data_IF_181143848456
#
_entry.id   IF_181143848456
#
_cell.length_a   1.000
_cell.length_b   1.000
_cell.length_c   1.000
_cell.angle_alpha   90.00
_cell.angle_beta   90.00
_cell.angle_gamma   90.00
#
_symmetry.space_group_name_H-M   'P 1'
#
loop_
_entity.id
_entity.type
_entity.pdbx_description
1 polymer ?
#
# COMPACT_ATOMS: atom_id res chain seq x y z
N UNK A 1 -2.36 -10.02 -0.54
CA UNK A 1 -1.86 -9.25 -1.70
C UNK A 1 -1.57 -9.40 -3.09
N UNK A 2 -0.70 -10.51 -3.42
CA UNK A 2 -0.08 -10.99 -4.57
C UNK A 2 -1.04 -11.78 -5.87
N UNK A 3 -2.16 -12.27 -4.61
CA UNK A 3 -3.16 -13.04 -6.00
C UNK A 3 -3.79 -11.85 -6.64
N UNK A 4 -4.55 -11.04 -6.22
CA UNK A 4 -4.79 -9.95 -5.52
C UNK A 4 -4.38 -8.69 -7.00
N UNK A 5 -3.55 -8.23 -6.16
CA UNK A 5 -2.45 -7.35 -7.26
C UNK A 5 -2.94 -8.23 -9.09
N UNK A 6 -2.17 -9.77 -9.10
CA UNK A 6 -2.20 -10.28 -10.28
C UNK A 6 -3.42 -10.19 -10.61
N UNK A 7 -4.40 -10.28 -10.05
CA UNK A 7 -5.66 -10.51 -11.19
C UNK A 7 -6.29 -9.03 -11.53
N UNK A 8 -6.02 -7.66 -10.25
CA UNK A 8 -5.78 -6.43 -11.32
C UNK A 8 -4.98 -6.00 -12.35
N UNK A 9 -3.76 -6.58 -12.44
CA UNK A 9 -2.97 -6.68 -13.72
C UNK A 9 -3.26 -6.90 -14.72
N UNK A 10 -4.13 -8.56 -14.46
CA UNK A 10 -4.68 -9.62 -15.70
C UNK A 10 -5.54 -8.60 -16.73
N UNK A 11 -6.80 -7.68 -15.58
CA UNK A 11 -7.68 -6.98 -15.81
C UNK A 11 -7.48 -5.90 -16.40
N UNK A 12 -6.52 -5.53 -16.22
CA UNK A 12 -5.87 -4.37 -16.61
C UNK A 12 -4.94 -3.95 -18.36
N UNK A 13 -4.16 -5.53 -18.51
CA UNK A 13 -3.49 -6.40 -19.42
C UNK A 13 -3.99 -6.59 -20.36
N UNK A 14 -5.47 -6.98 -20.01
CA UNK A 14 -5.94 -7.66 -21.13
C UNK A 14 -5.50 -9.02 -20.87
N UNK A 15 -5.00 -10.05 -20.24
CA UNK A 15 -4.35 -10.99 -20.16
C UNK A 15 -4.97 -12.31 -19.29
N UNK A 16 -5.12 -13.92 -19.47
CA UNK A 16 -5.57 -14.35 -18.94
C UNK A 16 -4.87 -15.08 -17.66
N UNK A 17 -3.86 -14.79 -17.71
CA UNK A 17 -3.02 -14.84 -16.15
C UNK A 17 -2.05 -13.68 -16.25
N UNK A 18 -1.49 -13.43 -14.34
CA UNK A 18 -0.15 -12.56 -14.29
C UNK A 18 0.23 -13.80 -13.77
N UNK A 19 1.31 -14.19 -13.99
CA UNK A 19 2.19 -14.87 -12.51
C UNK A 19 3.06 -13.91 -11.65
N UNK A 20 3.29 -14.45 -10.44
CA UNK A 20 4.08 -13.30 -9.59
C UNK A 20 5.19 -12.56 -10.15
N UNK A 21 6.13 -13.79 -10.88
CA UNK A 21 7.74 -13.04 -11.30
C UNK A 21 7.16 -12.59 -13.23
N UNK A 22 6.11 -12.47 -13.42
CA UNK A 22 5.68 -11.95 -15.13
C UNK A 22 5.98 -10.28 -15.08
N UNK A 23 7.12 -9.77 -15.87
CA UNK A 23 7.15 -8.76 -16.10
C UNK A 23 6.21 -7.73 -16.39
N UNK A 24 5.73 -6.78 -16.38
CA UNK A 24 4.90 -5.72 -16.53
C UNK A 24 4.98 -5.04 -18.07
N UNK A 25 6.26 -4.93 -18.72
CA UNK A 25 6.36 -4.40 -19.63
C UNK A 25 6.67 -5.37 -20.79
N UNK A 26 7.18 -6.53 -20.38
CA UNK A 26 7.02 -7.65 -21.44
C UNK A 26 5.80 -8.35 -21.91
N UNK A 27 4.97 -8.05 -20.59
CA UNK A 27 3.41 -7.79 -20.77
C UNK A 27 2.62 -6.87 -21.68
N UNK A 28 3.21 -6.03 -22.14
CA UNK A 28 2.92 -5.22 -22.65
C UNK A 28 2.37 -4.04 -21.80
N UNK A 29 3.02 -3.71 -20.85
CA UNK A 29 3.05 -2.65 -20.18
C UNK A 29 3.09 -1.63 -20.44
N UNK A 30 2.52 -0.29 -20.44
CA UNK A 30 3.03 1.35 -20.68
C UNK A 30 2.31 1.76 -19.58
N UNK A 31 2.90 3.42 -19.40
CA UNK A 31 2.36 4.22 -18.47
C UNK A 31 0.81 4.79 -18.11
N UNK A 32 0.08 4.22 -19.09
CA UNK A 32 -1.05 4.50 -18.79
C UNK A 32 -1.89 3.35 -18.38
N UNK A 33 -1.06 2.07 -18.94
CA UNK A 33 -1.37 0.61 -17.69
C UNK A 33 -1.31 0.73 -16.51
N UNK A 34 0.41 1.29 -15.98
CA UNK A 34 1.12 1.40 -14.65
C UNK A 34 -0.45 2.58 -13.85
N UNK A 35 -0.88 3.74 -14.62
CA UNK A 35 -1.68 4.43 -13.92
C UNK A 35 -2.88 4.22 -13.43
N UNK A 36 -3.34 2.95 -14.25
CA UNK A 36 -4.75 2.61 -14.16
C UNK A 36 -4.57 1.15 -12.98
N UNK A 37 -3.00 0.61 -12.98
CA UNK A 37 -2.78 -0.32 -11.61
C UNK A 37 -3.03 0.46 -10.53
N UNK A 38 -1.76 1.58 -10.18
CA UNK A 38 -2.29 2.40 -9.17
C UNK A 38 -3.11 2.32 -8.34
N UNK A 39 -4.57 3.29 -9.56
CA UNK A 39 -5.47 4.05 -9.33
C UNK A 39 -6.43 2.29 -8.55
N UNK A 40 -6.02 1.39 -9.05
CA UNK A 40 -6.77 0.38 -8.77
C UNK A 40 -6.20 -0.40 -7.72
N UNK A 41 -5.11 -0.44 -7.29
CA UNK A 41 -4.27 -0.86 -6.13
C UNK A 41 -4.98 0.19 -4.63
N UNK A 42 -4.78 1.56 -5.33
CA UNK A 42 -5.46 1.98 -4.03
C UNK A 42 -7.13 1.81 -3.46
N UNK A 43 -7.50 1.53 -4.98
CA UNK A 43 -9.53 1.41 -4.30
C UNK A 43 -9.50 -0.23 -3.77
N UNK A 44 -8.66 -1.45 -4.05
CA UNK A 44 -8.54 -2.39 -3.54
C UNK A 44 -7.65 -2.72 -2.33
N UNK A 45 -6.81 -2.05 -1.86
CA UNK A 45 -5.97 -1.82 -1.05
C UNK A 45 -5.72 -0.92 0.59
N UNK A 46 -6.21 0.46 0.11
CA UNK A 46 -6.55 1.21 0.60
C UNK A 46 -4.83 2.24 0.82
N UNK A 47 -4.15 1.98 0.08
CA UNK A 47 -2.62 2.05 0.16
C UNK A 47 -2.77 3.11 -1.33
N UNK A 48 -2.02 4.23 -1.13
CA UNK A 48 -0.76 5.17 -2.16
C UNK A 48 0.38 4.44 -2.40
N UNK A 49 0.24 3.63 -3.74
CA UNK A 49 1.79 3.48 -4.11
C UNK A 49 1.91 4.30 -5.45
N UNK A 50 3.45 5.10 -5.04
CA UNK A 50 3.74 5.87 -6.17
C UNK A 50 3.83 5.42 -7.20
N UNK A 51 3.63 6.20 -8.48
CA UNK A 51 3.71 5.44 -10.10
C UNK A 51 5.01 5.02 -9.96
N UNK A 52 6.01 5.41 -9.70
CA UNK A 52 7.59 5.29 -9.94
C UNK A 52 7.89 3.37 -9.53
N UNK A 53 7.00 3.36 -8.32
CA UNK A 53 7.18 1.60 -7.87
C UNK A 53 6.81 0.95 -9.13
N UNK A 54 6.24 0.92 -9.75
CA UNK A 54 5.78 -0.24 -10.97
C UNK A 54 6.79 0.06 -11.79
N UNK A 55 7.39 0.84 -12.06
CA UNK A 55 8.74 1.24 -13.16
C UNK A 55 9.99 0.19 -12.44
N UNK A 56 9.99 0.57 -11.09
CA UNK A 56 10.79 0.01 -10.12
C UNK A 56 10.84 -1.79 -9.51
N UNK A 57 9.52 -1.86 -9.25
CA UNK A 57 9.06 -3.42 -8.79
C UNK A 57 8.46 -4.28 -9.83
N UNK A 58 9.00 -4.56 -11.21
CA UNK A 58 8.15 -4.80 -12.44
C UNK A 58 7.73 -5.92 -12.13
N UNK A 59 7.66 -6.74 -11.51
CA UNK A 59 6.83 -7.93 -11.60
C UNK A 59 5.81 -8.04 -9.93
N UNK A 60 4.72 -8.98 -10.15
CA UNK A 60 3.58 -8.88 -9.27
C UNK A 60 4.47 -9.30 -7.71
N UNK A 61 5.31 -9.66 -6.97
CA UNK A 61 5.90 -9.85 -6.27
C UNK A 61 6.53 -9.26 -6.14
N UNK A 62 7.62 -8.56 -6.46
CA UNK A 62 7.97 -7.18 -6.06
C UNK A 62 6.93 -6.02 -5.69
N UNK A 63 6.44 -5.90 -6.70
CA UNK A 63 5.50 -4.74 -6.22
C UNK A 63 4.45 -5.10 -5.42
N UNK A 64 3.91 -6.36 -4.65
CA UNK A 64 3.51 -6.86 -3.77
C UNK A 64 4.42 -6.01 -2.37
N UNK A 65 5.76 -6.94 -2.12
CA UNK A 65 6.67 -6.19 -1.51
C UNK A 65 6.53 -4.62 -1.02
N UNK A 66 6.64 -3.80 -2.30
CA UNK A 66 6.01 -2.29 -2.07
C UNK A 66 5.26 -2.17 -1.04
N UNK A 67 4.15 -2.94 -1.47
CA UNK A 67 2.79 -2.96 -0.60
C UNK A 67 2.83 -2.74 0.75
N UNK A 68 3.25 -3.67 0.91
CA UNK A 68 3.35 -4.96 2.40
C UNK A 68 4.36 -3.51 3.12
N UNK A 69 5.83 -2.71 2.67
CA UNK A 69 6.13 -2.12 3.57
C UNK A 69 5.46 -0.58 3.60
N UNK A 70 5.08 -0.66 2.56
CA UNK A 70 3.91 0.92 2.59
C UNK A 70 2.62 0.60 3.67
N UNK A 71 2.26 -0.73 3.95
CA UNK A 71 1.24 -0.99 4.33
C UNK A 71 1.85 -1.31 6.58
N UNK A 72 2.69 -1.55 6.59
CA UNK A 72 3.73 -2.23 7.58
C UNK A 72 4.52 -0.44 8.81
N UNK A 73 4.87 0.50 7.25
CA UNK A 73 4.48 1.79 7.86
C UNK A 73 3.52 2.58 8.28
N UNK A 74 2.35 2.63 7.78
CA UNK A 74 1.39 2.85 8.14
C UNK A 74 0.52 2.47 9.47
N UNK A 75 0.79 1.24 9.79
CA UNK A 75 0.43 0.68 11.17
C UNK A 75 1.31 0.97 12.03
N UNK A 76 2.87 1.20 12.17
CA UNK A 76 3.57 1.73 13.22
C UNK A 76 3.51 3.34 13.60
N UNK A 77 3.31 3.84 12.33
CA UNK A 77 2.82 5.44 12.68
C UNK A 77 1.58 5.44 12.94
N UNK A 78 0.30 4.82 13.22
CA UNK A 78 -0.70 4.45 13.66
C UNK A 78 -0.64 4.33 15.16
N UNK A 79 0.39 3.27 15.36
CA UNK A 79 0.87 2.58 16.85
C UNK A 79 1.40 4.10 17.30
N UNK A 80 1.84 4.15 16.87
CA UNK A 80 2.75 5.58 17.52
C UNK A 80 1.52 6.93 17.78
N UNK A 81 0.64 7.50 17.19
CA UNK A 81 0.05 7.93 16.71
C UNK A 81 -1.08 7.83 18.20
N UNK A 82 -1.39 6.67 18.33
CA UNK A 82 -2.39 6.01 19.43
C UNK A 82 -1.34 6.06 21.07
N UNK A 83 -0.18 5.53 20.74
CA UNK A 83 0.70 5.83 21.83
C UNK A 83 0.36 7.22 22.54
N UNK A 84 1.07 8.25 21.68
CA UNK A 84 0.92 9.68 21.88
C UNK A 84 -0.63 10.34 22.63
N UNK A 85 -1.60 10.11 21.83
CA UNK A 85 -2.63 10.45 22.42
C UNK A 85 -3.63 9.67 23.66
N UNK A 86 -2.16 8.82 24.34
CA UNK A 86 -2.76 7.81 25.23
C UNK A 86 -2.28 8.81 26.63
N UNK A 87 -0.94 9.28 26.14
CA UNK A 87 0.61 9.79 26.73
C UNK A 87 -0.27 11.32 27.52
N UNK A 88 -0.71 11.87 25.98
CA UNK A 88 -1.53 13.54 26.35
C UNK A 88 -2.76 13.29 27.38
N UNK A 89 -3.66 12.22 27.13
CA UNK A 89 -4.64 12.17 28.09
C UNK A 89 -4.38 11.69 29.61
N UNK A 90 -3.65 11.19 29.73
CA UNK A 90 -2.85 10.84 31.23
C UNK A 90 -2.51 11.86 31.67
N UNK A 91 -1.59 12.84 31.08
CA UNK A 91 -1.28 14.08 31.65
C UNK A 91 -2.20 15.26 31.48
N UNK A 92 -3.30 15.42 31.14
CA UNK A 92 -4.40 16.25 31.21
C UNK A 92 -5.19 15.59 32.81
N UNK A 93 -5.43 14.31 32.47
CA UNK A 93 -6.22 13.46 34.01
C UNK A 93 -5.40 13.96 35.13
N UNK A 94 -4.10 14.05 34.92
CA UNK A 94 -3.37 14.40 36.36
C UNK A 94 -3.06 15.24 36.58
N UNK A 95 -2.89 16.56 35.52
CA UNK A 95 -3.46 18.17 35.96
C UNK A 95 -4.69 17.96 36.03
N UNK A 96 -5.87 17.79 36.30
CA UNK A 96 -7.11 17.71 36.84
C UNK A 96 -7.00 17.44 38.16
N UNK A 97 -6.48 15.95 38.44
CA UNK A 97 -6.47 15.33 39.92
C UNK A 97 -5.63 16.82 41.07
N UNK A 98 -4.93 17.09 40.68
CA UNK A 98 -4.12 18.21 40.98
C UNK A 98 -4.72 19.75 41.66
N UNK A 99 -6.01 20.06 40.98
CA UNK A 99 -6.97 20.82 41.09
C UNK A 99 -8.07 21.09 41.67
N UNK A 100 -8.10 19.58 42.26
CA UNK A 100 -9.16 19.10 42.99
C UNK A 100 -9.14 18.74 44.57
#
# INVERSE_FOLDING_TARGET
VERELAAIWSKVLKVERVGAHDNFFELGGHSLLAIQIVSRIRAAFDVEVPLRSVFEAQTVAELAMVLGQIQLAREENEEVEKMLAELEQLSEAEAEALLN
#
